data_IF_161219646733
#
_entry.id   IF_161219646733
#
_cell.length_a   1.000
_cell.length_b   1.000
_cell.length_c   1.000
_cell.angle_alpha   90.00
_cell.angle_beta   90.00
_cell.angle_gamma   90.00
#
_symmetry.space_group_name_H-M   'P 1'
#
loop_
_entity.id
_entity.type
_entity.pdbx_description
1 polymer ?
#
# COMPACT_ATOMS: atom_id res chain seq x y z
N UNK A 1 10.32 -18.88 -20.56
CA UNK A 1 10.80 -17.40 -20.82
C UNK A 1 9.99 -16.73 -20.39
N UNK A 2 9.58 -16.05 -19.22
CA UNK A 2 8.27 -14.62 -18.82
C UNK A 2 8.77 -13.59 -19.57
N UNK A 3 7.49 -13.22 -19.93
CA UNK A 3 7.53 -12.27 -21.21
C UNK A 3 7.90 -11.12 -19.78
N UNK A 4 8.72 -9.62 -21.09
CA UNK A 4 9.04 -8.65 -19.47
C UNK A 4 7.65 -8.37 -19.62
N UNK A 5 7.15 -7.69 -18.39
CA UNK A 5 5.90 -6.70 -17.75
C UNK A 5 6.15 -5.46 -18.74
N UNK A 6 5.99 -5.04 -20.11
CA UNK A 6 6.05 -3.71 -20.72
C UNK A 6 5.26 -2.77 -19.50
N UNK A 7 6.62 -1.95 -18.99
CA UNK A 7 5.91 -0.62 -18.37
C UNK A 7 5.52 0.54 -19.54
N UNK A 8 4.86 1.59 -19.25
CA UNK A 8 4.29 2.20 -19.79
C UNK A 8 5.43 3.39 -19.52
N UNK A 9 6.15 3.71 -18.51
CA UNK A 9 7.14 4.44 -17.96
C UNK A 9 7.92 4.05 -17.23
N UNK A 10 9.38 4.02 -16.92
CA UNK A 10 10.00 3.61 -16.30
C UNK A 10 11.13 4.81 -15.89
N UNK A 11 10.80 4.85 -14.23
CA UNK A 11 12.23 5.90 -13.70
C UNK A 11 13.04 4.96 -12.81
N UNK A 12 14.34 5.35 -13.30
CA UNK A 12 15.52 4.65 -12.62
C UNK A 12 16.42 5.52 -12.09
N UNK A 13 16.75 5.60 -10.78
CA UNK A 13 18.26 6.58 -9.92
C UNK A 13 17.96 7.75 -10.36
N UNK A 14 16.91 8.14 -10.35
CA UNK A 14 16.74 9.56 -10.32
C UNK A 14 16.26 10.58 -9.25
N UNK A 15 16.44 11.53 -9.29
CA UNK A 15 15.75 12.41 -8.46
C UNK A 15 14.66 13.44 -9.27
N UNK A 16 13.43 13.34 -9.03
CA UNK A 16 12.30 14.19 -9.14
C UNK A 16 11.30 15.05 -8.27
N UNK A 17 10.68 15.96 -8.99
CA UNK A 17 9.73 16.51 -8.00
C UNK A 17 8.54 15.98 -7.72
N UNK A 18 7.74 15.52 -9.07
CA UNK A 18 6.42 14.72 -9.07
C UNK A 18 6.29 13.76 -10.68
N UNK A 19 5.51 12.63 -10.21
CA UNK A 19 5.16 11.82 -11.38
C UNK A 19 3.73 11.72 -11.19
N UNK A 20 3.44 11.89 -12.66
CA UNK A 20 1.92 11.32 -12.80
C UNK A 20 1.67 10.41 -14.01
N UNK A 21 1.16 9.44 -14.23
CA UNK A 21 1.22 8.35 -14.99
C UNK A 21 -0.17 7.62 -15.59
N UNK A 22 -0.58 7.58 -16.73
CA UNK A 22 -1.34 6.83 -17.19
C UNK A 22 -0.67 5.59 -17.64
N UNK A 23 -1.17 3.94 -17.08
CA UNK A 23 -1.01 3.09 -17.33
C UNK A 23 0.02 2.21 -16.67
N UNK A 24 1.15 1.61 -17.08
CA UNK A 24 2.28 0.94 -15.80
C UNK A 24 3.43 1.74 -15.66
N UNK A 25 3.39 1.75 -14.79
CA UNK A 25 4.96 2.46 -14.24
C UNK A 25 6.09 1.55 -13.23
N UNK A 26 7.40 1.84 -13.65
CA UNK A 26 8.37 1.50 -12.86
C UNK A 26 8.75 2.40 -11.99
N UNK A 27 9.18 2.41 -10.94
CA UNK A 27 9.97 3.43 -10.34
C UNK A 27 11.13 2.25 -9.21
N UNK A 28 12.14 2.86 -9.35
CA UNK A 28 13.06 1.82 -8.86
C UNK A 28 14.32 2.54 -8.54
N UNK A 29 15.13 2.52 -7.15
CA UNK A 29 15.97 3.59 -6.60
C UNK A 29 15.61 5.22 -7.07
N UNK A 30 14.45 5.59 -7.11
CA UNK A 30 14.41 6.94 -7.47
C UNK A 30 13.62 7.74 -6.33
N UNK A 31 14.07 8.74 -6.17
CA UNK A 31 13.52 9.82 -5.12
C UNK A 31 12.24 10.92 -5.76
N UNK A 32 11.09 10.76 -5.06
CA UNK A 32 10.20 11.51 -5.87
C UNK A 32 9.72 12.69 -4.82
N UNK A 33 10.11 13.55 -4.31
CA UNK A 33 10.08 15.16 -3.50
C UNK A 33 8.42 14.93 -2.95
N UNK A 34 7.63 15.26 -3.66
CA UNK A 34 6.03 15.62 -3.85
C UNK A 34 5.48 14.65 -3.93
N UNK A 35 5.04 14.11 -4.85
CA UNK A 35 3.87 12.78 -5.24
C UNK A 35 4.33 12.43 -6.36
N UNK A 36 3.27 10.79 -6.28
CA UNK A 36 3.53 9.91 -7.22
C UNK A 36 1.85 9.61 -8.01
N UNK A 37 1.12 10.09 -8.94
CA UNK A 37 0.00 9.32 -9.19
C UNK A 37 0.18 8.40 -10.07
N UNK A 38 -0.91 7.71 -10.20
CA UNK A 38 -0.75 6.64 -10.99
C UNK A 38 -2.29 5.94 -11.48
N UNK A 39 -2.89 6.19 -12.58
CA UNK A 39 -4.46 5.24 -12.79
C UNK A 39 -3.74 4.74 -13.60
N UNK A 40 -3.34 2.99 -13.16
CA UNK A 40 -3.37 1.76 -13.84
C UNK A 40 -2.05 1.60 -12.82
N UNK A 41 -0.88 0.35 -13.21
CA UNK A 41 -0.08 -0.52 -12.17
C UNK A 41 0.97 0.45 -11.77
N UNK A 42 0.87 0.30 -10.69
CA UNK A 42 2.45 0.64 -10.08
C UNK A 42 3.11 -0.48 -9.68
N UNK A 43 5.20 -0.20 -9.77
CA UNK A 43 5.67 -1.45 -9.35
C UNK A 43 6.89 -0.22 -9.09
N UNK A 44 7.00 -0.17 -7.38
CA UNK A 44 8.09 0.79 -6.72
C UNK A 44 8.89 0.05 -6.14
N UNK A 45 9.96 0.09 -6.09
CA UNK A 45 11.74 -0.42 -5.53
C UNK A 45 12.49 0.07 -4.77
N UNK A 46 13.00 0.15 -3.87
CA UNK A 46 13.86 0.65 -3.33
C UNK A 46 14.08 2.06 -3.37
N UNK A 47 12.75 3.06 -3.29
CA UNK A 47 12.54 4.25 -3.84
C UNK A 47 11.98 4.78 -2.39
N UNK A 48 12.72 6.58 -2.45
CA UNK A 48 11.81 7.50 -1.46
C UNK A 48 10.42 8.06 -1.97
N UNK A 49 9.60 7.62 -2.00
CA UNK A 49 8.50 8.51 -2.58
C UNK A 49 7.91 9.88 -1.26
N UNK A 50 7.39 10.83 -1.90
CA UNK A 50 6.17 11.72 -1.02
C UNK A 50 4.89 11.19 -1.15
N UNK A 51 3.88 11.72 -1.24
CA UNK A 51 2.72 11.25 -1.66
C UNK A 51 2.45 9.99 -2.60
N UNK A 52 1.68 8.98 -2.20
CA UNK A 52 1.62 8.12 -3.09
C UNK A 52 -0.08 7.82 -3.58
N UNK A 53 -0.54 8.30 -4.46
CA UNK A 53 -2.10 7.92 -5.18
C UNK A 53 -1.53 6.79 -6.17
N UNK A 54 -2.46 5.81 -6.17
CA UNK A 54 -2.64 4.71 -7.00
C UNK A 54 -3.82 4.45 -6.99
N UNK A 55 -4.75 4.52 -8.40
CA UNK A 55 -5.50 3.98 -9.05
C UNK A 55 -6.08 3.10 -9.69
N UNK A 56 -5.60 1.92 -8.94
CA UNK A 56 -5.31 0.55 -9.47
C UNK A 56 -4.57 -0.09 -8.71
N UNK A 57 -3.55 -1.04 -9.36
CA UNK A 57 -2.97 -2.41 -8.51
C UNK A 57 -1.25 -1.49 -8.24
N UNK A 58 -1.24 -1.69 -6.98
CA UNK A 58 0.01 -1.18 -6.61
C UNK A 58 0.92 -2.24 -6.10
N UNK A 59 2.21 -2.36 -6.18
CA UNK A 59 3.31 -3.21 -5.75
C UNK A 59 4.75 -2.13 -5.00
N UNK A 60 4.87 -2.36 -3.96
CA UNK A 60 5.93 -1.54 -3.38
C UNK A 60 6.87 -2.42 -2.97
N UNK A 61 8.12 -2.50 -2.68
CA UNK A 61 9.03 -3.32 -1.92
C UNK A 61 10.64 -2.42 -1.83
N UNK A 62 10.98 -2.14 -0.26
CA UNK A 62 12.04 -2.02 0.21
C UNK A 62 11.47 -0.35 -0.35
N UNK A 63 10.76 0.49 0.11
CA UNK A 63 10.81 1.67 -0.07
C UNK A 63 10.23 2.33 1.38
N UNK A 64 10.00 4.20 0.99
CA UNK A 64 9.75 4.80 2.40
C UNK A 64 8.43 5.79 1.66
N UNK A 65 7.22 5.67 2.01
CA UNK A 65 6.66 7.14 1.59
C UNK A 65 6.66 8.11 2.55
N UNK A 66 7.09 9.07 2.64
CA UNK A 66 7.03 10.01 3.97
C UNK A 66 5.46 10.77 3.61
N UNK A 67 4.30 10.62 2.61
CA UNK A 67 3.17 11.64 3.36
C UNK A 67 2.37 10.63 2.94
N UNK A 68 0.88 11.10 2.72
CA UNK A 68 0.25 10.15 2.47
C UNK A 68 0.18 9.18 1.73
N UNK A 69 -0.84 8.22 1.52
CA UNK A 69 -0.57 6.74 0.89
C UNK A 69 -2.13 7.11 0.71
N UNK A 70 -2.85 6.91 -0.63
CA UNK A 70 -4.16 6.52 -1.36
C UNK A 70 -4.24 5.65 -1.98
N UNK A 71 -4.76 4.39 -2.05
CA UNK A 71 -4.80 3.39 -2.87
C UNK A 71 -6.03 3.03 -3.27
N UNK A 72 -6.80 3.37 -4.58
CA UNK A 72 -7.72 2.23 -5.18
C UNK A 72 -7.94 1.26 -6.21
N UNK A 73 -7.79 0.24 -5.28
CA UNK A 73 -6.97 -1.07 -6.11
C UNK A 73 -6.07 -1.84 -4.82
N UNK A 74 -5.99 -3.19 -5.35
CA UNK A 74 -5.15 -4.23 -4.68
C UNK A 74 -3.66 -3.50 -4.25
N UNK A 75 -3.49 -3.92 -3.27
CA UNK A 75 -1.91 -3.56 -2.93
C UNK A 75 -1.37 -4.40 -2.39
N UNK A 76 -0.07 -4.67 -2.87
CA UNK A 76 1.11 -5.64 -2.07
C UNK A 76 2.50 -4.79 -1.39
N UNK A 77 2.27 -4.65 0.01
CA UNK A 77 3.96 -4.17 -0.03
C UNK A 77 4.53 -5.09 0.77
N UNK A 78 5.82 -4.56 0.74
CA UNK A 78 7.50 -5.45 1.35
C UNK A 78 8.09 -4.78 1.68
N UNK A 79 8.61 -4.71 2.73
CA UNK A 79 9.94 -4.08 3.43
C UNK A 79 9.92 -2.73 3.36
N UNK A 80 8.88 -2.20 3.55
CA UNK A 80 8.18 -0.53 2.96
C UNK A 80 7.77 0.22 4.63
N UNK A 81 7.92 1.38 5.11
CA UNK A 81 7.45 2.56 5.63
C UNK A 81 6.78 3.39 4.87
N UNK A 82 5.44 3.70 5.61
CA UNK A 82 4.38 4.38 5.52
C UNK A 82 3.82 5.31 6.74
N UNK A 83 4.98 6.67 6.27
CA UNK A 83 5.19 7.27 7.70
C UNK A 83 3.86 8.82 7.38
N UNK A 84 3.13 8.58 6.83
CA UNK A 84 1.86 9.67 6.67
C UNK A 84 0.38 8.37 6.74
N UNK A 85 -0.13 8.96 6.66
CA UNK A 85 -1.70 8.25 6.70
C UNK A 85 -1.76 7.44 5.27
N UNK A 86 -2.38 5.88 5.45
CA UNK A 86 -2.74 4.96 4.61
C UNK A 86 -4.00 4.74 4.17
N UNK A 87 -4.58 5.27 3.69
CA UNK A 87 -6.06 4.99 3.20
C UNK A 87 -6.17 4.20 1.79
N UNK A 88 -6.90 2.99 1.88
CA UNK A 88 -7.15 1.72 0.89
C UNK A 88 -8.85 1.54 0.60
N UNK A 89 -9.09 1.14 -0.70
CA UNK A 89 -10.16 1.25 -0.56
C UNK A 89 -10.03 -0.40 -2.01
N UNK A 90 -9.65 -1.41 -1.48
CA UNK A 90 -9.75 -2.38 -2.10
C UNK A 90 -10.63 -3.78 -1.07
N UNK A 91 -10.50 -4.88 -2.07
CA UNK A 91 -10.92 -6.11 -1.68
C UNK A 91 -9.88 -6.84 -0.76
N UNK A 92 -8.67 -6.99 -1.29
CA UNK A 92 -7.25 -7.13 -0.33
C UNK A 92 -6.09 -6.92 -0.04
N UNK A 93 -5.51 -5.69 1.18
CA UNK A 93 -4.25 -5.34 1.23
C UNK A 93 -3.50 -6.57 2.13
N UNK A 94 -2.15 -6.54 1.15
CA UNK A 94 -1.29 -7.08 2.42
C UNK A 94 0.22 -6.40 2.61
N UNK A 95 0.48 -6.29 3.96
CA UNK A 95 1.28 -5.69 4.00
C UNK A 95 2.28 -6.55 5.57
N UNK A 96 3.68 -7.10 4.57
CA UNK A 96 4.42 -7.66 4.88
C UNK A 96 6.00 -7.23 5.39
N UNK A 97 6.43 -7.17 6.59
CA UNK A 97 7.83 -6.74 7.35
C UNK A 97 7.68 -5.32 6.89
N UNK A 98 6.07 -4.83 6.83
CA UNK A 98 6.07 -3.05 7.00
C UNK A 98 5.81 -2.66 8.16
N UNK A 99 5.48 -1.11 7.84
CA UNK A 99 5.59 -0.14 9.10
C UNK A 99 4.93 0.66 8.13
N UNK A 100 3.24 1.19 9.52
CA UNK A 100 2.24 1.99 8.94
C UNK A 100 1.77 2.73 10.33
N UNK A 101 1.58 3.80 9.99
CA UNK A 101 0.93 4.43 11.22
C UNK A 101 -0.77 4.34 11.49
N UNK A 102 -1.33 4.86 10.69
CA UNK A 102 -2.88 4.74 10.58
C UNK A 102 -3.11 4.15 9.44
N UNK A 103 -4.21 3.28 9.50
CA UNK A 103 -4.85 2.76 8.49
C UNK A 103 -5.95 2.57 8.39
N UNK A 104 -6.51 3.48 6.95
CA UNK A 104 -8.53 3.43 6.64
C UNK A 104 -8.37 2.80 5.96
N UNK A 105 -9.33 1.32 5.44
CA UNK A 105 -9.46 0.58 5.09
C UNK A 105 -10.91 0.88 4.48
N UNK A 106 -11.26 2.19 3.33
CA UNK A 106 -12.32 2.59 2.72
C UNK A 106 -13.32 1.38 1.98
N UNK A 107 -14.78 1.67 2.24
CA UNK A 107 -16.29 0.93 1.97
C UNK A 107 -15.82 1.22 0.89
N UNK A 108 -16.02 -0.29 -0.20
CA UNK A 108 -16.20 -0.56 -1.90
C UNK A 108 -17.33 -1.17 -2.08
N UNK A 109 -18.09 0.07 -2.77
CA UNK A 109 -19.52 -0.88 -3.30
C UNK A 109 -19.83 -1.91 -3.81
N UNK A 110 -19.22 -2.86 -3.01
CA UNK A 110 -19.44 -4.38 -3.34
C UNK A 110 -20.04 -5.45 -2.13
N UNK A 111 -21.11 -5.34 -2.47
CA UNK A 111 -22.32 -5.96 -1.31
C UNK A 111 -21.63 -7.61 -1.12
N UNK A 112 -20.83 -7.96 -1.93
CA UNK A 112 -20.65 -9.63 -1.81
C UNK A 112 -18.96 -9.83 -1.10
N UNK A 113 -17.88 -8.76 -1.26
CA UNK A 113 -16.26 -9.06 -0.65
C UNK A 113 -16.63 -8.70 0.59
N UNK A 114 -16.53 -9.38 1.41
CA UNK A 114 -15.41 -9.00 2.90
C UNK A 114 -14.22 -8.27 2.51
N UNK A 115 -13.95 -7.10 3.05
CA UNK A 115 -12.61 -6.69 2.37
C UNK A 115 -11.35 -7.45 3.63
N UNK A 116 -10.29 -7.49 2.89
CA UNK A 116 -8.85 -8.27 3.83
C UNK A 116 -7.95 -7.15 3.86
N UNK A 117 -7.61 -7.57 5.02
CA UNK A 117 -6.23 -7.01 5.61
C UNK A 117 -5.21 -7.84 6.19
N UNK A 118 -3.89 -8.34 5.24
CA UNK A 118 -3.09 -9.51 5.41
C UNK A 118 -1.81 -8.46 6.22
N UNK A 119 -1.78 -8.76 7.63
CA UNK A 119 -0.52 -8.37 7.92
C UNK A 119 0.37 -9.66 8.24
N UNK A 120 1.85 -9.46 7.89
CA UNK A 120 2.79 -10.70 7.47
C UNK A 120 4.20 -10.54 7.96
N UNK A 121 4.92 -11.32 8.45
CA UNK A 121 5.75 -11.36 9.18
C UNK A 121 6.24 -10.05 10.58
N UNK A 122 6.89 -9.13 10.07
CA UNK A 122 7.06 -8.59 11.44
C UNK A 122 6.38 -7.23 11.14
N UNK A 123 5.21 -6.62 10.30
CA UNK A 123 4.16 -6.02 10.42
C UNK A 123 4.05 -5.37 11.33
N UNK A 124 4.23 -3.85 11.50
CA UNK A 124 4.07 -3.09 12.81
C UNK A 124 3.08 -1.72 12.72
N UNK A 125 1.62 -1.80 12.96
CA UNK A 125 0.93 -0.54 12.91
C UNK A 125 0.65 0.30 14.31
N UNK A 126 1.38 1.38 14.39
CA UNK A 126 1.66 2.19 15.40
C UNK A 126 0.27 2.60 15.46
N UNK A 127 -1.09 3.28 14.68
CA UNK A 127 -2.35 3.67 15.37
C UNK A 127 -3.13 2.76 15.04
N UNK A 128 -4.53 3.50 14.38
CA UNK A 128 -5.41 2.95 14.83
C UNK A 128 -5.60 2.11 13.41
N UNK A 129 -6.36 0.76 13.40
CA UNK A 129 -6.91 0.37 12.14
C UNK A 129 -8.37 0.56 11.98
N UNK A 130 -8.84 1.35 11.11
CA UNK A 130 -10.04 1.12 10.73
C UNK A 130 -11.04 1.01 9.25
N UNK A 131 -11.93 0.05 9.67
CA UNK A 131 -12.49 -0.53 8.62
C UNK A 131 -13.84 0.48 8.43
N UNK A 132 -14.41 1.18 6.82
CA UNK A 132 -15.68 1.54 7.21
C UNK A 132 -16.82 0.62 6.88
N UNK A 133 -16.84 -0.45 5.93
CA UNK A 133 -17.53 -1.18 5.95
C UNK A 133 -17.91 -1.95 7.58
N UNK A 134 -17.49 -1.53 8.25
CA UNK A 134 -17.45 -2.91 9.94
C UNK A 134 -17.91 -3.76 9.42
N UNK A 135 -17.16 -4.61 8.69
CA UNK A 135 -16.97 -6.02 8.41
C UNK A 135 -15.75 -6.72 7.86
N UNK A 136 -14.59 -5.70 8.31
CA UNK A 136 -13.21 -6.01 7.99
C UNK A 136 -12.51 -7.67 8.33
N UNK A 137 -11.80 -8.23 7.60
CA UNK A 137 -10.73 -9.26 8.51
C UNK A 137 -9.07 -8.79 8.40
N UNK A 138 -9.07 -8.94 9.23
CA UNK A 138 -7.27 -9.11 9.68
C UNK A 138 -6.54 -9.79 9.51
N UNK A 139 -6.19 -10.41 8.79
CA UNK A 139 -5.62 -12.20 8.94
C UNK A 139 -3.66 -11.40 9.17
N UNK A 140 -3.13 -11.56 10.93
CA UNK A 140 -1.88 -11.38 11.21
C UNK A 140 -1.28 -12.99 11.96
N UNK A 141 0.20 -12.71 11.28
CA UNK A 141 1.19 -13.77 11.61
C UNK A 141 1.87 -13.79 12.74
N UNK A 142 2.47 -14.16 13.89
CA UNK A 142 3.00 -14.19 15.00
C UNK A 142 3.75 -12.78 15.15
N UNK A 143 4.63 -12.54 14.43
CA UNK A 143 5.58 -11.68 14.29
C UNK A 143 5.05 -9.61 14.39
N UNK A 144 3.38 -9.94 14.41
CA UNK A 144 2.75 -8.32 13.75
C UNK A 144 2.69 -7.59 15.34
N UNK A 145 2.59 -6.30 15.53
CA UNK A 145 2.34 -5.88 16.25
C UNK A 145 1.37 -5.04 15.53
N UNK A 146 0.19 -4.77 16.15
CA UNK A 146 -1.18 -3.40 16.10
C UNK A 146 -0.88 -2.74 17.17
N UNK A 147 -0.55 -1.33 17.53
CA UNK A 147 -0.65 -1.05 18.83
C UNK A 147 -1.41 0.29 19.00
N UNK A 148 -2.41 0.14 18.64
CA UNK A 148 -3.40 1.11 18.49
C UNK A 148 -4.89 0.11 18.41
N UNK A 149 -6.22 0.72 17.78
CA UNK A 149 -7.62 0.09 18.01
C UNK A 149 -7.72 -0.52 16.48
N UNK A 150 -8.54 -1.86 16.50
CA UNK A 150 -9.38 -2.51 15.58
C UNK A 150 -10.88 -1.87 15.33
N UNK A 151 -11.11 -1.21 14.63
CA UNK A 151 -12.50 -1.03 14.35
C UNK A 151 -13.02 -1.24 13.24
N UNK A 152 -14.27 -1.39 13.43
CA UNK A 152 -15.37 -2.08 12.06
C UNK A 152 -14.46 -3.09 11.65
N UNK A 153 -13.98 -4.45 11.93
CA UNK A 153 -13.05 -5.33 11.28
C UNK A 153 -12.57 -6.22 12.92
N UNK A 154 -12.52 -7.86 12.26
CA UNK A 154 -11.87 -8.62 13.49
C UNK A 154 -10.61 -9.28 12.90
N UNK A 155 -9.88 -9.53 13.90
CA UNK A 155 -8.52 -10.22 13.85
C UNK A 155 -8.55 -11.34 13.93
N UNK A 156 -7.74 -12.24 13.19
CA UNK A 156 -7.58 -13.83 12.64
C UNK A 156 -6.32 -13.91 12.95
N UNK A 157 -5.67 -15.34 13.68
CA UNK A 157 -4.35 -15.45 13.23
C UNK A 157 -4.17 -16.80 12.30
N UNK A 158 -2.80 -16.25 11.61
CA UNK A 158 -2.52 -17.58 10.62
C UNK A 158 -1.09 -18.04 11.01
#
# INVERSE_FOLDING_TARGET
>A
MQTPYQYSQVFENEELDSISVDGSVFINRTTVSNSVLVNGSLLAKESNLGSLHVNGAAKVENSLINNETIINGAIYAKSTSFEGFFSVASEKTTLKDCEAHLLEVRKINNNKTQQILELLGNTTIHGDIKFESQEGLIYVTKGVKILGEVIGGTVQFR
#
